data_IF_978778812194
#
_entry.id   IF_978778812194
#
_cell.length_a   1.000
_cell.length_b   1.000
_cell.length_c   1.000
_cell.angle_alpha   90.00
_cell.angle_beta   90.00
_cell.angle_gamma   90.00
#
_symmetry.space_group_name_H-M   'P 1'
#
loop_
_entity.id
_entity.type
_entity.pdbx_description
1 polymer ?
#
# COMPACT_ATOMS: atom_id res chain seq x y z
N UNK A 1 -13.44 -17.95 5.21
CA UNK A 1 -12.38 -18.39 5.86
C UNK A 1 -13.17 -19.08 6.82
N UNK A 2 -12.20 -20.44 7.57
CA UNK A 2 -12.24 -20.98 8.23
C UNK A 2 -12.46 -20.58 9.59
N UNK A 3 -13.11 -20.97 10.59
CA UNK A 3 -12.39 -20.86 12.27
C UNK A 3 -12.43 -21.43 13.08
N UNK A 4 -11.74 -21.90 14.45
CA UNK A 4 -11.87 -22.19 15.82
C UNK A 4 -12.42 -21.47 16.54
N UNK A 5 -13.58 -21.74 17.49
CA UNK A 5 -13.94 -20.58 18.65
C UNK A 5 -13.32 -21.46 19.85
N UNK A 6 -12.81 -20.64 21.08
CA UNK A 6 -12.88 -21.03 22.33
C UNK A 6 -14.41 -21.79 22.43
N UNK A 7 -13.97 -21.81 23.93
CA UNK A 7 -15.46 -22.45 25.21
C UNK A 7 -16.36 -20.95 25.28
N UNK A 8 -15.70 -19.83 24.91
CA UNK A 8 -16.56 -18.41 25.49
C UNK A 8 -16.99 -18.24 23.91
N UNK A 9 -16.92 -18.63 22.67
CA UNK A 9 -17.02 -18.30 21.65
C UNK A 9 -16.48 -17.22 20.34
N UNK A 10 -15.11 -17.11 21.24
CA UNK A 10 -14.17 -16.25 20.47
C UNK A 10 -13.07 -16.53 19.89
N UNK A 11 -12.81 -16.15 18.56
CA UNK A 11 -11.81 -16.49 17.86
C UNK A 11 -10.54 -16.83 17.86
N UNK A 12 -10.16 -18.32 17.63
CA UNK A 12 -8.34 -18.76 18.63
C UNK A 12 -7.84 -18.88 17.30
N UNK A 13 -8.22 -19.23 16.38
CA UNK A 13 -7.56 -19.63 14.69
C UNK A 13 -8.28 -19.57 13.72
N UNK A 14 -7.81 -19.37 12.52
CA UNK A 14 -8.05 -19.18 11.35
C UNK A 14 -7.63 -19.84 10.19
N UNK A 15 -8.15 -20.77 9.75
CA UNK A 15 -7.63 -21.73 8.32
C UNK A 15 -8.11 -21.38 7.04
N UNK A 16 -7.46 -21.01 6.16
CA UNK A 16 -8.19 -21.15 4.87
C UNK A 16 -8.71 -21.73 4.08
N UNK A 17 -8.86 -22.84 4.20
CA UNK A 17 -9.40 -24.13 4.10
C UNK A 17 -10.01 -25.05 5.46
N UNK A 18 -11.38 -25.73 4.97
CA UNK A 18 -12.08 -26.75 5.93
C UNK A 18 -10.62 -27.39 6.84
N UNK A 19 -10.84 -27.61 7.80
CA UNK A 19 -10.10 -28.67 8.41
C UNK A 19 -10.75 -29.16 9.71
N UNK A 20 -10.11 -30.56 10.53
CA UNK A 20 -10.85 -30.71 11.39
C UNK A 20 -10.94 -29.67 13.10
N UNK A 21 -10.16 -28.85 12.51
CA UNK A 21 -9.44 -28.29 13.69
C UNK A 21 -10.86 -26.39 13.32
N UNK A 22 -11.03 -26.36 12.17
CA UNK A 22 -11.56 -25.20 11.64
C UNK A 22 -12.53 -25.75 10.79
N UNK A 23 -13.74 -25.61 11.29
CA UNK A 23 -15.14 -26.31 10.56
C UNK A 23 -15.97 -25.22 10.48
N UNK A 24 -16.34 -23.74 11.05
CA UNK A 24 -17.19 -23.05 10.92
C UNK A 24 -16.44 -21.89 9.62
N UNK A 25 -17.29 -21.66 8.58
CA UNK A 25 -17.22 -20.66 8.15
C UNK A 25 -17.35 -19.25 8.47
N UNK A 26 -16.72 -18.36 7.95
CA UNK A 26 -16.90 -16.87 8.55
C UNK A 26 -16.69 -16.29 6.92
N UNK A 27 -17.53 -15.64 7.07
CA UNK A 27 -17.33 -14.12 5.82
C UNK A 27 -16.11 -13.65 5.84
N UNK A 28 -15.30 -12.87 5.12
CA UNK A 28 -14.25 -12.27 4.97
C UNK A 28 -13.80 -11.05 5.21
N UNK A 29 -15.02 -10.62 5.35
CA UNK A 29 -15.63 -9.20 5.50
C UNK A 29 -15.91 -8.89 6.87
N UNK A 30 -16.43 -10.19 7.90
CA UNK A 30 -16.85 -10.00 8.95
C UNK A 30 -16.30 -9.45 10.25
N UNK A 31 -16.78 -8.56 11.08
CA UNK A 31 -16.13 -7.99 12.13
C UNK A 31 -15.41 -8.52 13.17
N UNK A 32 -15.76 -9.96 13.53
CA UNK A 32 -15.33 -11.18 14.31
C UNK A 32 -13.73 -11.38 13.86
N UNK A 33 -13.52 -11.77 12.70
CA UNK A 33 -12.61 -12.33 11.81
C UNK A 33 -11.61 -11.38 11.76
N UNK A 34 -12.21 -9.74 11.28
CA UNK A 34 -11.01 -8.70 11.78
C UNK A 34 -10.94 -8.47 12.90
N UNK A 35 -11.34 -8.35 13.78
CA UNK A 35 -11.09 -8.38 15.46
C UNK A 35 -9.95 -9.27 15.80
N UNK A 36 -10.17 -10.54 15.20
CA UNK A 36 -9.79 -11.87 15.72
C UNK A 36 -7.92 -11.43 14.56
N UNK A 37 -8.01 -11.10 13.82
CA UNK A 37 -6.70 -10.78 12.61
C UNK A 37 -5.78 -9.51 13.29
N UNK A 38 -6.24 -9.05 14.29
CA UNK A 38 -5.24 -7.89 15.30
C UNK A 38 -5.36 -6.58 13.82
N UNK A 39 -6.67 -6.59 13.04
CA UNK A 39 -7.09 -5.76 12.40
C UNK A 39 -8.25 -5.14 13.65
N UNK A 40 -7.67 -4.62 14.67
CA UNK A 40 -8.13 -3.45 15.22
C UNK A 40 -7.59 -2.47 13.90
N UNK A 41 -8.16 -2.13 13.31
CA UNK A 41 -9.26 -1.38 12.66
C UNK A 41 -8.10 -0.26 13.14
N UNK A 42 -7.24 0.22 13.15
CA UNK A 42 -6.60 2.08 13.36
C UNK A 42 -8.06 2.56 13.24
N UNK A 43 -8.29 3.24 14.30
CA UNK A 43 -9.77 3.66 13.87
C UNK A 43 -9.74 4.38 12.78
N UNK A 44 -10.85 4.68 12.19
CA UNK A 44 -11.20 4.44 10.27
C UNK A 44 -10.54 5.32 10.07
N UNK A 45 -10.41 6.96 10.76
CA UNK A 45 -9.83 7.85 10.21
C UNK A 45 -8.44 8.15 10.03
N UNK A 46 -7.36 7.24 10.87
CA UNK A 46 -5.92 6.87 11.15
C UNK A 46 -6.06 6.30 9.98
N UNK A 47 -6.56 5.58 9.25
CA UNK A 47 -6.53 4.64 7.89
C UNK A 47 -7.10 5.88 6.53
N UNK A 48 -7.76 6.52 6.56
CA UNK A 48 -8.23 7.72 6.08
C UNK A 48 -7.56 8.50 6.07
N UNK A 49 -6.66 9.09 6.95
CA UNK A 49 -5.18 9.76 7.20
C UNK A 49 -4.47 9.54 6.42
N UNK A 50 -3.61 7.74 6.92
CA UNK A 50 -2.74 7.07 5.94
C UNK A 50 -2.75 7.29 4.54
N UNK A 51 -3.78 6.99 4.03
CA UNK A 51 -4.44 6.92 2.83
C UNK A 51 -4.17 8.47 2.18
N UNK A 52 -4.98 9.62 2.56
CA UNK A 52 -4.32 10.96 2.13
C UNK A 52 -2.99 11.24 2.29
N UNK A 53 -2.47 11.12 2.99
CA UNK A 53 -0.68 10.91 3.19
C UNK A 53 -0.09 10.27 1.92
N UNK A 54 -0.80 8.89 1.91
CA UNK A 54 -0.03 8.25 0.19
C UNK A 54 -0.51 9.02 -0.95
N UNK A 55 -1.75 9.45 -0.92
CA UNK A 55 -1.60 10.59 -1.93
C UNK A 55 -1.41 11.97 -2.16
N UNK A 56 -1.23 12.74 -0.99
CA UNK A 56 -0.60 14.19 -0.71
C UNK A 56 0.79 14.09 -1.13
N UNK A 57 1.73 12.44 -0.55
CA UNK A 57 3.27 12.86 -1.24
C UNK A 57 3.16 13.06 -2.80
N UNK A 58 2.63 12.27 -3.40
CA UNK A 58 2.56 12.79 -4.81
C UNK A 58 2.70 14.18 -5.28
N UNK A 59 1.68 14.89 -5.11
CA UNK A 59 1.11 15.81 -4.97
C UNK A 59 2.29 17.38 -4.16
N UNK A 60 2.61 16.44 -2.81
CA UNK A 60 3.93 17.45 -2.77
C UNK A 60 5.29 17.00 -3.30
N UNK A 61 5.43 15.62 -4.18
CA UNK A 61 6.61 15.68 -5.41
C UNK A 61 7.06 16.83 -6.68
N UNK A 62 5.65 16.64 -6.72
CA UNK A 62 5.21 17.46 -8.13
C UNK A 62 5.22 19.02 -7.78
N UNK A 63 4.88 18.94 -6.48
CA UNK A 63 5.32 21.24 -6.33
C UNK A 63 6.46 20.66 -6.16
N UNK A 64 7.05 20.25 -5.61
CA UNK A 64 8.83 20.27 -4.82
C UNK A 64 9.60 20.47 -6.94
N UNK A 65 9.05 19.27 -7.56
CA UNK A 65 10.00 19.66 -8.90
C UNK A 65 9.00 21.24 -10.13
N UNK A 66 7.76 21.57 -9.14
CA UNK A 66 7.67 22.84 -10.61
C UNK A 66 8.64 24.15 -9.77
N UNK A 67 8.55 24.10 -8.06
CA UNK A 67 9.56 25.13 -7.47
C UNK A 67 10.66 24.93 -7.64
N UNK A 68 11.53 23.80 -8.19
CA UNK A 68 12.96 23.73 -8.75
C UNK A 68 13.33 24.09 -10.19
N UNK A 69 11.79 24.04 -10.94
CA UNK A 69 12.03 23.94 -12.33
C UNK A 69 12.23 25.63 -12.49
N UNK A 70 10.94 26.49 -11.33
CA UNK A 70 10.92 27.70 -11.66
C UNK A 70 12.15 28.23 -11.05
N UNK A 71 13.06 27.72 -10.69
CA UNK A 71 14.18 28.26 -9.73
C UNK A 71 14.05 28.67 -8.21
N UNK A 72 12.89 28.29 -7.69
CA UNK A 72 12.52 28.96 -6.41
C UNK A 72 13.13 28.35 -5.06
N UNK A 73 13.68 27.15 -5.35
CA UNK A 73 14.37 26.30 -4.76
C UNK A 73 15.13 25.69 -5.37
N UNK A 74 16.55 25.08 -4.79
CA UNK A 74 17.22 24.45 -5.17
C UNK A 74 17.56 23.08 -4.46
N UNK A 75 17.98 22.05 -5.58
CA UNK A 75 18.07 20.41 -4.71
C UNK A 75 18.74 20.06 -3.39
N UNK A 76 19.79 21.42 -3.46
CA UNK A 76 20.85 21.86 -2.41
C UNK A 76 20.72 22.45 -1.04
N UNK A 77 19.09 23.25 -1.11
CA UNK A 77 18.48 23.73 0.01
C UNK A 77 17.87 22.73 0.81
N UNK A 78 17.41 21.80 0.10
CA UNK A 78 16.29 20.54 1.29
C UNK A 78 18.12 19.96 1.84
N UNK A 79 17.41 19.80 3.27
CA UNK A 79 17.90 18.61 4.40
C UNK A 79 18.48 17.95 3.86
N UNK A 80 19.64 17.06 4.16
CA UNK A 80 19.76 15.43 3.42
C UNK A 80 18.75 14.85 3.93
N UNK A 81 17.80 14.65 4.89
CA UNK A 81 17.57 13.70 4.89
C UNK A 81 16.04 13.85 3.97
N UNK A 82 15.23 14.78 3.48
CA UNK A 82 14.78 15.64 2.33
C UNK A 82 15.27 14.91 1.02
N UNK A 83 16.34 14.89 0.82
CA UNK A 83 17.52 15.29 -0.52
C UNK A 83 17.21 13.44 -0.52
N UNK A 84 17.35 12.22 0.37
CA UNK A 84 17.57 11.03 -0.18
C UNK A 84 16.17 10.71 0.04
N UNK A 85 15.15 10.76 0.61
CA UNK A 85 13.49 10.81 0.31
C UNK A 85 13.83 11.06 -0.89
N UNK A 86 13.82 12.14 -1.37
CA UNK A 86 12.92 12.15 -2.90
C UNK A 86 14.06 11.67 -4.11
N UNK A 87 15.03 11.34 -3.69
CA UNK A 87 16.16 10.25 -4.74
C UNK A 87 15.67 8.77 -4.84
N UNK A 88 15.07 8.54 -3.48
CA UNK A 88 14.75 7.20 -3.69
C UNK A 88 13.13 7.12 -4.18
N UNK A 89 12.26 8.09 -4.15
CA UNK A 89 11.17 8.14 -4.51
C UNK A 89 10.90 7.67 -6.07
N UNK A 90 11.91 9.42 -7.15
CA UNK A 90 11.72 9.12 -7.98
C UNK A 90 12.58 7.91 -8.64
N UNK A 91 13.55 7.04 -8.07
CA UNK A 91 13.84 5.85 -8.67
C UNK A 91 12.52 4.52 -8.37
N UNK A 92 11.83 5.19 -7.49
CA UNK A 92 10.93 3.84 -7.38
C UNK A 92 9.53 4.39 -8.75
N UNK A 93 9.51 5.45 -8.86
CA UNK A 93 8.32 5.80 -9.88
C UNK A 93 9.29 5.46 -11.14
N UNK A 94 10.82 5.74 -11.70
CA UNK A 94 11.25 5.08 -12.89
C UNK A 94 11.38 3.83 -13.10
N UNK A 95 11.34 2.73 -11.75
CA UNK A 95 11.71 1.45 -12.28
C UNK A 95 10.02 1.49 -12.18
N UNK A 96 8.88 2.01 -12.06
CA UNK A 96 7.35 1.27 -12.00
C UNK A 96 7.33 1.45 -13.20
N UNK A 97 7.42 2.76 -14.15
CA UNK A 97 7.25 3.43 -15.32
C UNK A 97 8.21 2.25 -15.74
N UNK A 98 9.14 1.78 -16.02
CA UNK A 98 10.05 1.15 -16.68
C UNK A 98 9.57 -0.22 -17.10
N UNK A 99 9.15 -0.96 -16.18
CA UNK A 99 7.84 -2.02 -16.02
C UNK A 99 6.90 -2.31 -16.87
N UNK A 100 6.78 -1.28 -16.77
CA UNK A 100 4.81 -0.96 -17.54
C UNK A 100 4.93 -0.52 -19.14
N UNK A 101 6.84 -0.24 -19.86
CA UNK A 101 7.13 0.10 -20.75
C UNK A 101 7.59 -1.25 -21.65
N UNK A 102 7.81 -2.47 -20.94
CA UNK A 102 8.38 -3.60 -21.42
C UNK A 102 7.62 -4.41 -21.89
N UNK A 103 6.41 -4.29 -22.08
CA UNK A 103 5.09 -4.94 -22.09
C UNK A 103 4.18 -5.09 -23.62
N UNK A 104 5.15 -4.00 -24.12
CA UNK A 104 3.69 -3.34 -25.82
C UNK A 104 4.97 -3.77 -26.67
N UNK A 105 6.04 -4.37 -26.94
CA UNK A 105 6.83 -4.44 -27.58
C UNK A 105 6.66 -5.95 -28.55
N UNK A 106 5.46 -6.12 -29.16
CA UNK A 106 5.37 -7.24 -29.27
C UNK A 106 4.75 -7.03 -30.57
N UNK A 107 5.17 -7.08 -32.46
CA UNK A 107 5.15 -7.75 -33.40
C UNK A 107 4.06 -7.29 -34.06
N UNK A 108 4.00 -6.16 -35.45
CA UNK A 108 3.51 -6.42 -36.36
C UNK A 108 4.56 -5.72 -37.37
N UNK A 109 5.45 -6.44 -37.82
CA UNK A 109 6.65 -6.35 -39.07
C UNK A 109 6.20 -7.56 -39.71
N UNK A 110 5.23 -7.22 -41.12
CA UNK A 110 5.08 -8.19 -41.94
C UNK A 110 5.09 -7.07 -43.54
N UNK A 111 5.68 -6.88 -43.79
CA UNK A 111 6.41 -7.16 -45.52
C UNK A 111 5.90 -8.67 -46.51
#
# INVERSE_FOLDING_TARGET
>A
MFVKRDEQGTIVMVCREASPECREFVESDSPELSAFLGRETAPEELHELRQSDLEFVRVLEDVIEILMDKGVISFTDLPDAAREKLMARQSMRQRANSVGLLGDDGDDGVI
#
